data_IF_561543558453
#
_entry.id   IF_561543558453
#
_cell.length_a   1.000
_cell.length_b   1.000
_cell.length_c   1.000
_cell.angle_alpha   90.00
_cell.angle_beta   90.00
_cell.angle_gamma   90.00
#
_symmetry.space_group_name_H-M   'P 1'
#
loop_
_entity.id
_entity.type
_entity.pdbx_description
1 polymer ?
#
# COMPACT_ATOMS: atom_id res chain seq x y z
N UNK A 1 -1.20 -7.94 24.82
CA UNK A 1 -1.69 -6.73 25.75
C UNK A 1 -2.45 -6.03 24.34
N UNK A 2 -3.34 -5.03 24.55
CA UNK A 2 -4.15 -4.39 23.34
C UNK A 2 -4.10 -2.49 23.89
N UNK A 3 -3.68 -1.60 22.51
CA UNK A 3 -4.18 -0.50 23.21
C UNK A 3 -5.03 -0.36 21.63
N UNK A 4 -5.84 1.12 22.40
CA UNK A 4 -7.31 1.86 21.58
C UNK A 4 -6.81 2.80 21.38
N UNK A 5 -6.55 3.55 19.99
CA UNK A 5 -6.85 5.04 19.56
C UNK A 5 -7.92 5.34 19.32
N UNK A 6 -8.18 6.39 19.52
CA UNK A 6 -9.59 7.50 18.49
C UNK A 6 -8.25 8.25 17.64
N UNK A 7 -9.00 8.30 16.21
CA UNK A 7 -8.22 9.18 15.47
C UNK A 7 -9.37 9.61 14.27
N UNK A 8 -8.77 10.96 13.59
CA UNK A 8 -10.03 11.04 12.69
C UNK A 8 -9.59 10.22 11.31
N UNK A 9 -10.63 10.53 10.19
CA UNK A 9 -10.67 9.25 8.65
C UNK A 9 -9.11 10.12 8.49
N UNK A 10 -8.58 11.23 8.07
CA UNK A 10 -7.30 11.46 7.46
C UNK A 10 -6.10 11.05 8.35
N UNK A 11 -6.27 10.76 9.63
CA UNK A 11 -5.23 10.47 10.29
C UNK A 11 -5.42 8.83 9.95
N UNK A 12 -6.57 7.93 9.77
CA UNK A 12 -5.88 6.35 9.61
C UNK A 12 -6.12 6.53 8.05
N UNK A 13 -6.12 7.47 7.15
CA UNK A 13 -5.81 7.66 6.07
C UNK A 13 -4.16 7.55 6.19
N UNK A 14 -3.48 8.38 6.58
CA UNK A 14 -2.10 9.02 7.03
C UNK A 14 -1.03 7.45 7.42
N UNK A 15 -1.89 6.60 8.11
CA UNK A 15 -1.25 5.57 9.16
C UNK A 15 -1.59 4.69 8.26
N UNK A 16 -2.72 4.29 7.26
CA UNK A 16 -2.31 3.28 5.58
C UNK A 16 -1.07 3.54 4.95
N UNK A 17 -0.95 4.89 4.45
CA UNK A 17 -0.09 5.60 4.23
C UNK A 17 1.13 4.97 4.42
N UNK A 18 1.57 5.62 5.52
CA UNK A 18 2.72 5.21 6.41
C UNK A 18 3.02 3.90 6.69
N UNK A 19 2.36 2.72 6.77
CA UNK A 19 2.19 1.44 7.00
C UNK A 19 2.60 0.61 5.83
N UNK A 20 2.08 0.82 4.93
CA UNK A 20 2.36 0.29 3.62
C UNK A 20 4.09 0.99 2.73
N UNK A 21 3.93 2.15 2.73
CA UNK A 21 5.11 2.86 2.42
C UNK A 21 6.53 2.02 3.16
N UNK A 22 6.60 1.94 4.41
CA UNK A 22 7.30 1.06 5.58
C UNK A 22 7.54 -0.52 4.83
N UNK A 23 6.54 -1.31 4.80
CA UNK A 23 6.29 -2.35 4.18
C UNK A 23 7.21 -2.49 2.78
N UNK A 24 6.96 -1.55 1.72
CA UNK A 24 7.07 -1.90 0.21
C UNK A 24 9.28 -1.61 0.53
N UNK A 25 9.31 -0.33 1.65
CA UNK A 25 10.66 -0.38 1.59
C UNK A 25 11.48 -1.61 2.22
N UNK A 26 11.06 -2.27 3.77
CA UNK A 26 11.28 -3.57 4.01
C UNK A 26 11.41 -4.50 3.23
N UNK A 27 10.55 -4.63 1.93
CA UNK A 27 10.43 -5.97 1.26
C UNK A 27 11.14 -5.87 -0.21
N UNK A 28 11.80 -4.34 -0.23
CA UNK A 28 12.08 -4.18 -1.73
C UNK A 28 11.06 -4.31 -3.13
N UNK A 29 9.99 -3.90 -3.03
CA UNK A 29 9.03 -3.66 -3.49
C UNK A 29 9.26 -2.48 -3.93
N UNK A 30 9.78 -1.84 -5.18
CA UNK A 30 10.41 -0.78 -5.20
C UNK A 30 9.50 -0.07 -7.09
N UNK A 31 8.40 -1.39 -7.07
CA UNK A 31 8.10 -0.74 -8.81
C UNK A 31 6.38 -0.42 -8.55
N UNK A 32 6.14 -0.32 -7.36
CA UNK A 32 4.92 0.12 -6.47
C UNK A 32 4.91 1.59 -6.09
N UNK A 33 5.99 1.53 -4.87
CA UNK A 33 6.56 2.76 -4.91
C UNK A 33 6.58 3.83 -5.46
N UNK A 34 7.70 3.34 -6.46
CA UNK A 34 8.60 4.30 -7.58
C UNK A 34 6.86 4.58 -8.50
N UNK A 35 5.94 4.11 -8.75
CA UNK A 35 4.49 4.10 -9.44
C UNK A 35 3.98 5.24 -8.45
N UNK A 36 3.97 4.91 -7.23
CA UNK A 36 3.10 6.16 -6.69
C UNK A 36 3.33 7.43 -6.31
N UNK A 37 4.99 7.52 -6.01
CA UNK A 37 6.05 8.57 -6.36
C UNK A 37 5.57 10.02 -7.98
N UNK A 38 5.71 8.70 -8.64
CA UNK A 38 5.37 9.12 -10.00
C UNK A 38 4.78 10.17 -10.37
N UNK A 39 3.39 9.25 -10.25
CA UNK A 39 1.88 9.57 -10.42
C UNK A 39 1.30 10.39 -9.31
N UNK A 40 1.59 10.50 -8.49
CA UNK A 40 1.33 11.69 -7.17
C UNK A 40 0.94 13.09 -7.59
N UNK A 41 -0.03 13.18 -7.86
CA UNK A 41 -0.77 14.61 -8.07
C UNK A 41 -1.40 14.77 -9.53
N UNK A 42 -0.57 13.10 -10.28
CA UNK A 42 -1.35 13.04 -11.88
C UNK A 42 -2.30 12.24 -11.73
N UNK A 43 -3.60 12.73 -12.56
CA UNK A 43 -4.71 12.41 -12.54
C UNK A 43 -4.52 11.42 -13.20
N UNK A 44 -4.51 9.96 -12.80
CA UNK A 44 -4.73 8.65 -13.29
C UNK A 44 -5.87 8.65 -14.07
N UNK A 45 -5.62 9.44 -15.63
CA UNK A 45 -6.90 9.67 -16.16
C UNK A 45 -7.04 8.23 -17.23
N UNK A 46 -8.12 7.28 -16.75
CA UNK A 46 -8.55 6.65 -17.27
C UNK A 46 -8.36 6.76 -19.40
N UNK A 47 -7.38 6.19 -19.47
CA UNK A 47 -7.06 6.27 -20.76
C UNK A 47 -7.69 6.15 -21.68
N UNK A 48 -8.94 6.38 -22.40
CA UNK A 48 -9.84 6.29 -23.22
C UNK A 48 -8.71 5.20 -24.53
N UNK A 49 -9.76 4.23 -24.72
CA UNK A 49 -9.05 3.36 -25.80
C UNK A 49 -8.85 1.54 -24.81
N UNK A 50 -8.30 1.76 -24.06
CA UNK A 50 -7.73 0.76 -23.48
C UNK A 50 -6.20 0.25 -23.52
N UNK A 51 -5.75 1.45 -24.31
CA UNK A 51 -3.91 0.92 -23.97
C UNK A 51 -3.78 2.18 -22.80
N UNK A 52 -2.64 2.10 -22.14
CA UNK A 52 -1.93 2.98 -21.40
C UNK A 52 -1.26 3.66 -22.07
N UNK A 53 -1.58 4.81 -22.86
CA UNK A 53 -0.76 5.88 -23.23
C UNK A 53 -0.07 6.27 -21.88
N UNK A 54 1.02 5.57 -21.46
CA UNK A 54 2.45 6.57 -20.09
C UNK A 54 2.69 7.37 -21.28
N UNK A 55 2.84 9.06 -20.73
CA UNK A 55 3.73 9.86 -21.14
C UNK A 55 4.87 8.97 -20.57
N UNK A 56 5.63 9.20 -21.71
CA UNK A 56 7.62 8.24 -21.73
C UNK A 56 8.08 9.18 -20.89
N UNK A 57 7.65 10.15 -20.43
CA UNK A 57 8.44 10.97 -19.40
C UNK A 57 8.03 10.24 -17.91
N UNK A 58 6.82 10.04 -17.64
CA UNK A 58 6.56 9.47 -16.41
C UNK A 58 6.99 7.64 -16.29
N UNK A 59 6.90 7.41 -17.44
CA UNK A 59 7.54 5.75 -17.27
C UNK A 59 8.99 6.29 -16.70
N UNK A 60 10.14 6.66 -17.85
CA UNK A 60 11.40 7.23 -17.82
C UNK A 60 11.76 7.59 -16.16
N UNK A 61 10.34 8.70 -15.73
CA UNK A 61 10.52 8.91 -13.77
C UNK A 61 10.54 7.72 -13.27
N UNK A 62 9.39 7.19 -12.94
CA UNK A 62 8.92 5.84 -12.64
C UNK A 62 10.39 4.62 -12.67
N UNK A 63 10.89 4.74 -13.57
CA UNK A 63 12.30 3.44 -13.94
C UNK A 63 13.32 4.30 -13.18
N UNK A 64 13.76 5.31 -13.20
CA UNK A 64 14.43 6.15 -12.29
C UNK A 64 14.56 6.08 -11.06
N UNK A 65 13.07 6.00 -10.43
CA UNK A 65 13.56 5.74 -9.09
C UNK A 65 13.55 4.72 -8.45
N UNK A 66 12.72 3.65 -9.46
CA UNK A 66 12.70 2.02 -8.97
C UNK A 66 14.33 1.98 -9.27
N UNK A 67 15.07 2.30 -9.88
CA UNK A 67 16.09 1.84 -10.27
C UNK A 67 17.31 2.72 -8.99
N UNK A 68 17.23 3.83 -8.25
CA UNK A 68 17.58 4.31 -7.22
C UNK A 68 17.60 3.87 -5.93
N UNK A 69 16.31 3.35 -5.58
CA UNK A 69 15.64 2.01 -4.77
C UNK A 69 16.32 1.13 -4.68
N UNK A 70 16.69 0.37 -5.54
CA UNK A 70 17.02 -1.01 -5.68
C UNK A 70 18.76 -1.26 -5.72
N UNK A 71 18.96 -0.16 -6.07
CA UNK A 71 20.66 0.32 -6.08
C UNK A 71 21.10 0.19 -4.63
N UNK A 72 19.99 1.31 -4.06
CA UNK A 72 20.50 1.58 -2.71
C UNK A 72 20.01 -0.06 -1.74
N UNK A 73 18.87 -0.89 -2.08
CA UNK A 73 18.72 -1.98 -1.49
C UNK A 73 19.74 -2.83 -1.53
N UNK A 74 19.98 -3.27 -2.48
CA UNK A 74 21.31 -4.29 -3.19
C UNK A 74 22.56 -3.93 -2.23
N UNK A 75 23.14 -2.51 -1.93
CA UNK A 75 24.10 -2.61 -1.26
C UNK A 75 23.59 -2.46 0.28
N UNK A 76 22.80 -2.43 0.69
CA UNK A 76 22.09 -2.47 1.88
C UNK A 76 22.07 -4.10 2.14
N UNK A 77 21.61 -4.96 1.24
CA UNK A 77 21.45 -6.12 1.11
C UNK A 77 22.24 -7.17 -0.05
N UNK A 78 24.00 -7.46 0.27
CA UNK A 78 24.53 -7.74 -0.50
C UNK A 78 24.29 -9.54 -0.50
N UNK A 79 24.77 -10.04 -1.71
CA UNK A 79 25.11 -9.68 -3.10
C UNK A 79 24.02 -9.16 -3.99
N UNK A 80 22.31 -9.36 -3.76
CA UNK A 80 21.56 -9.28 -4.82
C UNK A 80 20.36 -8.60 -4.58
N UNK A 81 20.27 -7.96 -3.29
CA UNK A 81 19.02 -7.30 -2.54
C UNK A 81 18.23 -8.41 -2.17
N UNK A 82 18.86 -9.70 -1.92
CA UNK A 82 17.71 -10.23 -1.05
C UNK A 82 17.94 -10.56 0.19
N UNK A 83 16.54 -10.70 1.00
CA UNK A 83 16.52 -11.04 2.25
C UNK A 83 16.57 -12.30 2.57
N UNK A 84 17.61 -13.28 2.82
CA UNK A 84 17.38 -14.56 3.16
C UNK A 84 15.76 -15.52 3.96
N UNK A 85 15.20 -13.94 4.75
CA UNK A 85 13.72 -14.15 5.08
C UNK A 85 12.83 -12.98 5.00
N UNK A 86 11.83 -13.03 4.96
CA UNK A 86 10.86 -11.63 5.02
C UNK A 86 11.24 -10.95 6.32
N UNK A 87 10.57 -9.78 6.07
CA UNK A 87 11.10 -9.03 7.55
C UNK A 87 10.10 -9.69 8.50
N UNK A 88 10.26 -9.20 9.72
CA UNK A 88 9.77 -10.12 10.61
C UNK A 88 8.41 -8.74 10.99
N UNK A 89 8.12 -8.19 10.87
CA UNK A 89 6.88 -7.12 10.99
C UNK A 89 5.98 -7.40 9.23
N UNK A 90 6.84 -7.94 8.86
CA UNK A 90 5.54 -7.69 7.36
C UNK A 90 4.15 -8.23 7.06
N UNK A 91 3.73 -9.54 7.36
CA UNK A 91 3.52 -9.99 8.21
C UNK A 91 1.74 -8.84 8.66
N UNK A 92 2.37 -8.58 9.87
CA UNK A 92 2.04 -6.90 10.76
C UNK A 92 1.36 -5.92 10.00
N UNK A 93 2.20 -5.67 9.09
CA UNK A 93 2.47 -4.20 8.05
C UNK A 93 1.12 -4.83 7.29
N UNK A 94 1.10 -5.94 6.48
CA UNK A 94 0.24 -6.59 5.82
C UNK A 94 -1.38 -6.30 5.91
N UNK A 95 -1.22 -7.11 7.72
CA UNK A 95 -3.06 -7.21 8.38
C UNK A 95 -3.23 -5.30 8.87
N UNK A 96 -2.35 -4.88 8.88
CA UNK A 96 -2.55 -3.38 9.30
C UNK A 96 -3.40 -2.88 8.18
N UNK A 97 -2.54 -2.89 7.07
CA UNK A 97 -2.72 -2.19 5.36
C UNK A 97 -4.37 -2.70 5.13
N UNK A 98 -4.90 -4.11 5.15
CA UNK A 98 -5.62 -4.44 4.45
C UNK A 98 -6.91 -4.30 5.56
N UNK A 99 -6.76 -4.45 6.80
CA UNK A 99 -7.94 -3.83 7.87
C UNK A 99 -8.03 -2.28 7.84
N UNK A 100 -6.84 -1.24 7.28
CA UNK A 100 -7.25 0.10 7.16
C UNK A 100 -7.94 0.17 5.98
N UNK A 101 -7.74 0.01 4.65
CA UNK A 101 -8.46 -0.07 3.24
C UNK A 101 -9.73 -1.17 3.74
N UNK A 102 -9.59 -2.30 4.46
CA UNK A 102 -11.35 -2.64 4.39
C UNK A 102 -12.16 -1.97 4.62
N UNK A 103 -11.81 -1.22 5.85
CA UNK A 103 -12.73 -0.22 6.79
C UNK A 103 -12.74 1.39 5.97
N UNK A 104 -12.07 1.66 5.09
CA UNK A 104 -12.28 2.90 4.07
C UNK A 104 -13.24 2.13 2.95
N UNK A 105 -12.71 1.42 2.55
CA UNK A 105 -13.77 0.17 1.46
C UNK A 105 -15.27 0.31 1.98
N UNK A 106 -15.29 -0.09 3.14
CA UNK A 106 -17.11 -0.75 4.27
C UNK A 106 -17.39 1.55 4.36
N UNK A 107 -16.72 2.28 4.59
CA UNK A 107 -17.35 3.89 5.18
C UNK A 107 -17.52 4.39 3.57
N UNK A 108 -16.74 3.51 2.60
CA UNK A 108 -16.84 4.56 1.19
C UNK A 108 -18.25 4.78 1.11
N UNK A 109 -18.31 5.94 -0.16
CA UNK A 109 -19.86 6.44 -0.79
C UNK A 109 -20.31 4.95 -1.48
N UNK A 110 -21.57 4.43 -1.30
CA UNK A 110 -22.02 3.29 -2.61
C UNK A 110 -21.49 3.66 -3.42
N UNK A 111 -21.58 4.92 -4.61
CA UNK A 111 -21.36 4.87 -6.06
C UNK A 111 -20.06 5.61 -6.07
N UNK A 112 -19.12 4.64 -5.21
CA UNK A 112 -17.60 5.05 -4.91
C UNK A 112 -16.87 3.28 -4.85
N UNK A 113 -17.96 2.74 -4.06
CA UNK A 113 -17.69 1.10 -3.82
C UNK A 113 -17.25 0.59 -4.90
N UNK A 114 -15.78 -0.17 -4.62
CA UNK A 114 -15.88 -1.73 -5.71
C UNK A 114 -16.40 -2.48 -5.32
N UNK A 115 -16.93 -3.60 -6.73
CA UNK A 115 -17.91 -4.24 -6.05
C UNK A 115 -17.25 -5.41 -5.43
N UNK A 116 -18.02 -6.17 -4.06
CA UNK A 116 -17.64 -6.81 -3.22
C UNK A 116 -16.75 -7.96 -3.88
N UNK A 117 -15.58 -8.67 -3.32
CA UNK A 117 -14.87 -9.56 -3.75
C UNK A 117 -13.61 -9.25 -4.79
N UNK A 118 -14.16 -8.41 -5.74
CA UNK A 118 -13.14 -7.99 -6.83
C UNK A 118 -11.96 -7.64 -6.41
N UNK A 119 -11.91 -6.33 -5.17
CA UNK A 119 -10.23 -6.20 -4.55
C UNK A 119 -9.87 -6.70 -3.26
N UNK A 120 -8.78 -6.72 -3.13
CA UNK A 120 -8.34 -7.15 -1.35
C UNK A 120 -9.22 -5.97 -0.73
N UNK A 121 -9.70 -5.24 -1.11
CA UNK A 121 -10.01 -4.17 -0.25
C UNK A 121 -11.58 -4.74 -0.14
N UNK A 122 -12.62 -5.50 -0.94
CA UNK A 122 -13.81 -5.83 -1.02
C UNK A 122 -13.91 -6.97 -0.27
N UNK A 123 -12.93 -7.68 -0.02
CA UNK A 123 -12.74 -9.31 0.07
C UNK A 123 -12.75 -9.73 1.59
N UNK A 124 -12.49 -8.75 2.13
CA UNK A 124 -12.83 -8.90 3.74
C UNK A 124 -11.10 -9.54 4.02
N UNK A 125 -11.00 -9.68 5.19
CA UNK A 125 -9.69 -9.95 6.05
C UNK A 125 -9.18 -11.31 5.84
N UNK A 126 -7.88 -11.49 5.62
CA UNK A 126 -6.96 -12.37 5.35
C UNK A 126 -5.67 -12.10 5.92
N UNK A 127 -6.19 -12.61 7.59
CA UNK A 127 -4.78 -12.83 8.41
C UNK A 127 -3.62 -13.40 8.05
N UNK A 128 -2.33 -12.33 7.50
CA UNK A 128 -0.68 -12.90 6.92
C UNK A 128 0.09 -12.57 8.50
N UNK A 129 -0.13 -12.32 9.32
CA UNK A 129 0.47 -11.73 10.53
C UNK A 129 0.05 -13.17 11.43
N UNK A 130 1.31 -12.95 12.70
CA UNK A 130 1.06 -13.92 13.57
C UNK A 130 0.65 -12.82 14.81
N UNK A 131 0.04 -12.25 14.36
CA UNK A 131 -0.98 -11.41 15.69
C UNK A 131 -2.49 -11.70 15.15
N UNK A 132 -3.40 -11.51 15.93
CA UNK A 132 -4.71 -11.08 16.16
C UNK A 132 -5.15 -9.97 14.75
N UNK A 133 -5.40 -10.05 13.61
CA UNK A 133 -6.44 -9.11 12.76
C UNK A 133 -6.74 -7.89 13.67
N UNK A 134 -6.21 -6.93 13.14
CA UNK A 134 -6.69 -5.42 13.70
C UNK A 134 -7.45 -5.12 13.62
N UNK A 135 -8.24 -4.61 14.68
CA UNK A 135 -9.92 -3.73 14.50
C UNK A 135 -10.05 -2.82 14.66
N UNK A 136 -10.64 -2.45 13.62
CA UNK A 136 -11.00 -1.18 13.08
C UNK A 136 -12.61 -0.79 13.33
N UNK A 137 -12.74 0.60 13.73
CA UNK A 137 -14.21 0.54 13.96
C UNK A 137 -14.53 2.01 13.91
N UNK A 138 -15.84 2.32 12.91
CA UNK A 138 -16.00 3.98 13.12
C UNK A 138 -16.85 4.05 14.43
N UNK A 139 -16.47 5.51 14.81
CA UNK A 139 -17.06 5.91 16.69
C UNK A 139 -17.78 6.67 15.50
N UNK A 140 -18.87 7.07 15.82
CA UNK A 140 -19.55 8.65 15.69
C UNK A 140 -18.98 9.05 16.99
N UNK A 141 -19.16 11.27 16.40
CA UNK A 141 -18.95 11.80 17.44
C UNK A 141 -19.95 12.09 18.70
#
# INVERSE_FOLDING_TARGET
>A
MKYRIEISEEQLRVIGLAVDEYMRLRMGQFDDLAEDLAYDGIPRVKALTGKYTYDTALQKRCSNIKNLFDAAYKMAFPPRGYRGRQHDSWGTCIDLVHAIEHQQWLDAPEDKKEAPGTTYRSHGPVPLGREPYPKIERVDE
#
